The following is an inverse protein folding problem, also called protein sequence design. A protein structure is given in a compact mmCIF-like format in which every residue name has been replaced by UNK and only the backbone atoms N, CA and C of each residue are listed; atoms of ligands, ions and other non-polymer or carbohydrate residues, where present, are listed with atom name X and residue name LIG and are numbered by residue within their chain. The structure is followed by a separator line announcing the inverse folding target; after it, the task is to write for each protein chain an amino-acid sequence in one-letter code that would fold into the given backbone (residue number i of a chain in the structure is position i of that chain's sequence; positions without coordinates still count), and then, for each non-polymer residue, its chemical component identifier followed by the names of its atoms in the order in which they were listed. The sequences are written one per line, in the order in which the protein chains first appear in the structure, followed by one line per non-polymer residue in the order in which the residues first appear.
data_IF_640025830243
#
_entry.id   IF_640025830243
#
_cell.length_a   1.000
_cell.length_b   1.000
_cell.length_c   1.000
_cell.angle_alpha   90.00
_cell.angle_beta   90.00
_cell.angle_gamma   90.00
#
_symmetry.space_group_name_H-M   'P 1'
#
loop_
_entity.id
_entity.type
_entity.pdbx_description
1 polymer ?
#
# COMPACT_ATOMS: atom_id res chain seq x y z
N UNK A 1 14.25 22.25 -13.29
CA UNK A 1 13.42 20.71 -13.73
C UNK A 1 13.63 20.12 -12.78
N UNK A 2 13.05 20.30 -11.66
CA UNK A 2 13.00 19.24 -10.19
C UNK A 2 11.71 18.95 -9.63
N UNK A 3 10.62 19.81 -9.87
CA UNK A 3 9.87 19.80 -9.28
C UNK A 3 8.45 18.46 -9.70
N UNK A 4 8.05 18.40 -11.39
CA UNK A 4 7.36 17.59 -12.03
C UNK A 4 8.23 16.25 -11.97
N UNK A 5 9.65 15.74 -12.34
CA UNK A 5 10.07 14.37 -12.10
C UNK A 5 9.51 14.13 -10.15
N UNK A 6 9.80 14.76 -9.57
CA UNK A 6 9.50 15.02 -7.60
C UNK A 6 7.76 14.43 -8.11
N UNK A 7 6.87 15.23 -8.80
CA UNK A 7 6.28 14.63 -8.58
C UNK A 7 5.70 13.39 -9.31
N UNK A 8 5.76 12.75 -10.55
CA UNK A 8 5.84 11.81 -11.32
C UNK A 8 6.43 11.23 -10.60
N UNK A 9 7.13 10.64 -9.45
CA UNK A 9 7.92 10.24 -8.72
C UNK A 9 7.18 9.57 -7.78
N UNK A 10 6.18 10.69 -6.93
CA UNK A 10 4.93 10.20 -6.41
C UNK A 10 4.19 9.43 -6.21
N UNK A 11 3.61 9.98 -7.62
CA UNK A 11 2.54 8.86 -8.60
C UNK A 11 3.13 7.46 -9.04
N UNK A 12 4.11 7.55 -9.46
CA UNK A 12 4.41 5.91 -9.92
C UNK A 12 4.52 5.15 -8.21
N UNK A 13 4.97 5.85 -7.10
CA UNK A 13 5.17 5.40 -6.24
C UNK A 13 3.34 4.99 -5.41
N UNK A 14 2.72 5.69 -5.81
CA UNK A 14 1.11 5.94 -5.58
C UNK A 14 0.79 4.47 -6.25
N UNK A 15 0.79 4.48 -7.42
CA UNK A 15 0.55 3.36 -8.40
C UNK A 15 1.03 2.10 -8.04
N UNK A 16 2.45 1.81 -7.38
CA UNK A 16 2.86 0.64 -7.02
C UNK A 16 2.12 0.48 -6.09
N UNK A 17 1.87 1.11 -4.57
CA UNK A 17 1.41 1.22 -3.40
C UNK A 17 0.11 0.17 -3.79
N UNK A 18 -0.93 1.11 -4.53
CA UNK A 18 -1.87 0.58 -4.99
C UNK A 18 -1.89 -0.63 -5.83
N UNK A 19 -1.10 -1.31 -6.24
CA UNK A 19 -1.26 -2.36 -6.60
C UNK A 19 -0.78 -3.02 -5.95
N UNK A 20 0.50 -2.92 -4.97
CA UNK A 20 0.92 -3.86 -3.98
C UNK A 20 0.11 -4.11 -3.01
N UNK A 21 -1.18 -3.05 -2.56
CA UNK A 21 -2.36 -3.29 -1.42
C UNK A 21 -3.53 -4.04 -2.34
N UNK A 22 -3.49 -3.72 -3.10
CA UNK A 22 -4.77 -4.51 -4.16
C UNK A 22 -4.60 -6.04 -4.10
N UNK A 23 -3.28 -6.13 -4.84
CA UNK A 23 -3.51 -7.55 -5.13
C UNK A 23 -4.16 -8.65 -3.85
N UNK A 24 -3.61 -8.79 -2.85
CA UNK A 24 -4.22 -9.47 -1.72
C UNK A 24 -5.94 -9.18 -1.42
N UNK A 25 -6.52 -8.03 -1.77
CA UNK A 25 -8.04 -7.66 -1.72
C UNK A 25 -8.39 -8.54 -2.66
N UNK A 26 -7.70 -8.90 -4.07
CA UNK A 26 -8.56 -9.25 -5.29
C UNK A 26 -8.53 -10.80 -5.11
N UNK A 27 -7.36 -11.04 -4.30
CA UNK A 27 -6.81 -12.50 -4.69
C UNK A 27 -8.25 -13.40 -2.88
N UNK A 28 -8.41 -13.08 -2.38
CA UNK A 28 -9.75 -13.16 -1.77
C UNK A 28 -10.75 -13.99 -2.32
N UNK A 29 -11.04 -14.91 -1.81
CA UNK A 29 -12.45 -15.46 -2.33
C UNK A 29 -13.40 -15.69 -1.21
N UNK A 30 -12.92 -14.90 -0.44
CA UNK A 30 -14.69 -14.71 0.58
C UNK A 30 -15.42 -14.05 0.29
N UNK A 31 -16.37 -13.91 0.42
CA UNK A 31 -17.56 -12.44 0.08
C UNK A 31 -17.68 -11.42 1.04
N UNK A 32 -16.70 -11.40 2.09
CA UNK A 32 -16.33 -10.38 2.71
C UNK A 32 -14.88 -10.42 3.48
N UNK A 33 -13.81 -9.48 2.90
CA UNK A 33 -12.31 -9.63 3.57
C UNK A 33 -12.84 -9.26 4.84
N UNK A 34 -11.77 -10.66 5.58
CA UNK A 34 -11.93 -10.33 7.29
C UNK A 34 -10.34 -9.73 7.42
N UNK A 35 -10.86 -8.63 8.01
CA UNK A 35 -9.31 -7.67 8.60
C UNK A 35 -8.81 -7.93 9.71
N UNK A 36 -9.58 -9.05 10.49
CA UNK A 36 -8.93 -9.96 11.78
C UNK A 36 -7.89 -10.82 11.81
N UNK A 37 -8.51 -11.51 10.12
CA UNK A 37 -7.28 -12.43 9.89
C UNK A 37 -5.90 -12.02 9.57
N UNK A 38 -5.07 -12.79 10.64
CA UNK A 38 -3.65 -12.69 11.04
C UNK A 38 -2.80 -13.14 9.76
N UNK A 39 -3.24 -14.08 8.90
CA UNK A 39 -2.75 -14.22 7.70
C UNK A 39 -2.57 -13.43 6.96
N UNK A 40 -3.93 -12.42 6.49
CA UNK A 40 -4.12 -11.78 5.60
C UNK A 40 -3.33 -10.46 6.11
N UNK A 41 -3.33 -10.53 7.08
CA UNK A 41 -2.83 -8.92 7.33
C UNK A 41 -0.79 -9.03 7.22
N UNK A 42 -0.60 -10.00 7.29
CA UNK A 42 1.06 -10.28 7.42
C UNK A 42 1.36 -10.16 6.19
N UNK A 43 0.72 -10.90 5.16
CA UNK A 43 0.75 -11.16 3.71
C UNK A 43 0.84 -9.94 3.03
N UNK A 44 -0.10 -9.08 3.77
CA UNK A 44 -0.73 -7.54 3.14
C UNK A 44 0.55 -6.90 3.33
N UNK A 45 0.80 -6.65 4.61
CA UNK A 45 2.01 -5.95 5.33
C UNK A 45 3.73 -6.87 4.29
N UNK A 46 3.67 -7.60 4.33
CA UNK A 46 4.80 -8.36 3.63
C UNK A 46 4.60 -7.65 2.04
N UNK A 47 3.97 -7.95 1.54
CA UNK A 47 3.72 -7.61 -0.12
C UNK A 47 4.06 -6.02 -0.33
N UNK A 48 3.33 -5.15 1.10
CA UNK A 48 3.50 -3.83 0.72
C UNK A 48 4.92 -3.24 1.12
N UNK A 49 5.49 -4.21 2.05
CA UNK A 49 6.91 -3.87 2.57
C UNK A 49 8.10 -3.89 1.32
N UNK A 50 7.73 -5.23 0.71
CA UNK A 50 8.55 -5.36 -0.68
C UNK A 50 8.23 -4.04 -1.98
N UNK A 51 7.12 -3.97 -1.94
CA UNK A 51 6.71 -2.73 -2.69
C UNK A 51 7.21 -1.42 -2.19
N UNK A 52 7.31 -1.20 -1.01
CA UNK A 52 7.92 0.02 -0.76
C UNK A 52 9.30 0.13 -0.83
N UNK A 53 10.23 -1.27 -1.00
CA UNK A 53 11.62 -1.20 -1.34
C UNK A 53 11.63 -1.61 -2.50
N UNK A 54 10.88 -2.02 -3.54
CA UNK A 54 11.05 -1.32 -5.04
C UNK A 54 10.95 -0.31 -5.43
N UNK A 55 10.00 0.47 -4.75
CA UNK A 55 9.96 1.52 -5.34
C UNK A 55 10.74 2.77 -4.51
N UNK A 56 11.33 2.59 -3.42
CA UNK A 56 12.78 3.08 -3.30
C UNK A 56 13.73 2.98 -4.15
N UNK A 57 14.00 1.76 -5.03
CA UNK A 57 14.78 1.58 -5.52
C UNK A 57 14.70 2.40 -7.14
N UNK A 58 13.62 2.47 -7.40
CA UNK A 58 13.08 3.11 -8.82
C UNK A 58 13.10 4.78 -7.77
N UNK A 59 12.43 5.09 -7.65
CA UNK A 59 11.88 6.96 -7.30
C UNK A 59 12.78 7.38 -5.92
N UNK A 60 13.71 6.33 -5.41
CA UNK A 60 14.52 7.21 -4.14
C UNK A 60 13.80 8.29 -3.15
N UNK A 61 12.36 8.33 -2.69
CA UNK A 61 11.60 9.20 -2.62
C UNK A 61 12.35 9.47 -0.95
N UNK A 62 11.81 10.58 -0.47
CA UNK A 62 11.91 10.69 1.37
C UNK A 62 10.98 9.45 1.73
N UNK A 63 11.63 9.07 3.11
CA UNK A 63 10.73 8.68 4.09
C UNK A 63 9.59 9.10 4.71
N UNK A 64 9.61 10.40 4.81
CA UNK A 64 7.84 11.07 5.11
C UNK A 64 7.00 11.18 3.35
N UNK A 65 8.11 11.25 2.40
CA UNK A 65 7.10 10.95 1.07
C UNK A 65 6.60 10.11 1.41
N UNK A 66 7.37 8.94 1.52
CA UNK A 66 6.87 7.19 0.94
C UNK A 66 6.05 7.13 1.79
N UNK A 67 5.83 6.79 2.97
CA UNK A 67 4.90 7.14 3.74
C UNK A 67 3.56 7.15 3.36
N UNK A 68 3.47 8.89 3.03
CA UNK A 68 2.46 9.59 2.38
C UNK A 68 2.06 8.61 1.15
N UNK A 69 2.64 8.25 0.66
CA UNK A 69 2.37 8.08 -1.01
C UNK A 69 1.48 6.42 -0.22
N UNK A 70 2.30 5.35 0.74
CA UNK A 70 1.86 4.61 0.55
C UNK A 70 0.49 4.08 1.24
N UNK A 71 0.50 5.07 2.30
CA UNK A 71 -0.70 5.44 2.81
C UNK A 71 -1.83 6.02 1.33
N UNK A 72 -1.87 6.80 0.96
CA UNK A 72 -2.68 6.83 -0.42
C UNK A 72 -3.07 5.92 -0.76
N UNK A 73 -2.16 4.84 -1.26
CA UNK A 73 -1.96 3.86 -2.37
C UNK A 73 -2.30 2.86 -1.82
N UNK A 74 -2.63 2.09 -0.54
CA UNK A 74 -3.65 1.26 0.49
C UNK A 74 -5.36 2.16 0.45
N UNK A 75 -5.36 3.02 0.72
CA UNK A 75 -6.50 3.78 0.88
C UNK A 75 -7.17 3.79 -0.50
N UNK A 76 -6.08 3.78 -1.63
CA UNK A 76 -6.76 4.00 -3.36
C UNK A 76 -6.92 2.35 -3.18
N UNK A 77 -6.31 1.48 -2.73
CA UNK A 77 -7.21 0.49 -3.14
C UNK A 77 -7.70 -0.19 -2.47
N UNK A 78 -8.40 -0.37 -1.21
CA UNK A 78 -9.63 -0.58 -0.78
C UNK A 78 -10.82 0.57 -1.08
N UNK A 79 -10.59 1.66 -1.71
CA UNK A 79 -11.81 2.33 -1.64
C UNK A 79 -12.48 1.59 -3.34
N UNK A 80 -11.28 1.35 -3.95
CA UNK A 80 -11.53 0.46 -5.33
C UNK A 80 -12.16 -0.78 -5.42
N UNK A 81 -11.70 -1.62 -4.18
CA UNK A 81 -12.03 -2.92 -4.42
C UNK A 81 -13.22 -3.04 -3.69
N UNK A 82 -13.47 -2.21 -2.44
CA UNK A 82 -15.40 -2.09 -2.03
C UNK A 82 -16.11 -1.16 -2.94
N UNK A 83 -16.02 -0.04 -3.90
CA UNK A 83 -16.49 0.24 -5.31
C UNK A 83 -16.59 -0.76 -5.71
N UNK A 84 -15.77 -1.76 -6.65
CA UNK A 84 -16.12 -2.51 -7.34
C UNK A 84 -17.10 -3.69 -6.95
N UNK A 85 -16.63 -3.93 -5.75
CA UNK A 85 -17.74 -4.92 -4.94
C UNK A 85 -19.46 -4.59 -5.21
N UNK A 86 -19.57 -3.50 -4.54
CA UNK A 86 -21.04 -3.14 -5.01
C UNK A 86 -21.01 -3.17 -6.13
N UNK A 87 -20.68 -2.20 -7.31
CA UNK A 87 -21.16 -2.28 -8.93
C UNK A 87 -21.15 -3.64 -9.52
N UNK A 88 -20.16 -4.39 -9.48
CA UNK A 88 -20.38 -5.84 -9.63
C UNK A 88 -20.53 -6.80 -9.06
N UNK A 89 -20.61 -7.53 -7.95
CA UNK A 89 -21.47 -8.47 -7.20
C UNK A 89 -22.56 -7.49 -6.21
N UNK A 90 -22.90 -6.79 -6.22
CA UNK A 90 -24.08 -5.92 -5.34
C UNK A 90 -23.79 -6.17 -3.94
N UNK A 91 -22.77 -6.23 -3.26
CA UNK A 91 -22.25 -6.64 -1.74
C UNK A 91 -22.19 -5.45 -1.30
N UNK A 92 -23.03 -5.11 0.12
CA UNK A 92 -23.16 -3.96 1.19
C UNK A 92 -21.70 -4.46 1.86
N UNK A 93 -20.70 -3.69 2.11
CA UNK A 93 -20.05 -4.21 3.18
C UNK A 93 -19.60 -3.34 4.34
N UNK A 94 -20.36 -3.29 5.52
CA UNK A 94 -20.52 -3.01 6.60
C UNK A 94 -19.13 -2.25 7.56
N UNK A 95 -18.13 -2.99 6.92
CA UNK A 95 -16.66 -2.34 8.08
C UNK A 95 -15.97 -1.98 6.94
N UNK A 96 -16.77 -0.53 5.98
CA UNK A 96 -15.61 -0.04 5.59
C UNK A 96 -14.56 1.29 5.73
N UNK A 97 -14.82 2.07 7.12
CA UNK A 97 -14.83 2.50 7.64
C UNK A 97 -13.79 2.35 8.66
N UNK A 98 -13.17 0.63 9.38
CA UNK A 98 -12.78 -0.14 10.14
C UNK A 98 -11.29 -0.62 8.57
N UNK A 99 -11.72 -0.52 7.42
CA UNK A 99 -11.06 -1.31 6.40
C UNK A 99 -10.28 0.38 6.10
N UNK A 100 -10.49 1.23 5.77
CA UNK A 100 -10.03 2.57 5.63
C UNK A 100 -8.94 2.36 7.07
N UNK A 101 -9.25 2.26 8.12
CA UNK A 101 -8.13 2.76 9.68
C UNK A 101 -7.27 1.61 9.41
N UNK A 102 -7.64 0.62 9.21
CA UNK A 102 -6.51 -0.50 9.25
C UNK A 102 -5.70 -0.67 7.51
N UNK A 103 -6.10 -0.18 6.61
CA UNK A 103 -5.65 0.17 5.37
C UNK A 103 -4.39 1.68 5.79
N UNK A 104 -4.80 2.39 6.53
CA UNK A 104 -4.00 3.57 6.94
C UNK A 104 -2.46 3.18 7.83
N UNK A 105 -3.14 2.53 8.67
CA UNK A 105 -2.55 1.80 9.43
C UNK A 105 -1.11 0.93 8.65
N UNK A 106 -1.57 -0.26 8.08
CA UNK A 106 -0.71 -0.62 7.08
C UNK A 106 0.17 -0.22 6.22
N UNK A 107 -0.23 1.26 5.76
CA UNK A 107 0.49 1.63 4.63
C UNK A 107 1.26 2.41 5.39
N UNK A 108 1.41 2.84 6.48
CA UNK A 108 2.09 3.57 7.28
C UNK A 108 3.24 2.27 8.21
N UNK A 109 2.95 1.73 8.03
CA UNK A 109 4.16 0.68 8.40
C UNK A 109 4.75 0.07 7.61
N UNK A 110 4.42 -0.27 6.11
CA UNK A 110 4.79 -0.94 5.06
C UNK A 110 5.83 -0.02 4.34
N UNK A 111 5.30 1.80 4.39
CA UNK A 111 6.09 2.44 3.57
C UNK A 111 7.34 2.90 4.57
N UNK A 112 7.39 2.66 5.92
CA UNK A 112 8.11 2.72 7.36
C UNK A 112 9.25 1.70 7.11
N UNK A 113 8.80 0.31 7.40
CA UNK A 113 9.83 -0.76 7.30
C UNK A 113 10.33 -1.02 5.74
N UNK A 114 9.70 -0.72 5.04
CA UNK A 114 10.83 -0.51 3.39
C UNK A 114 11.55 0.25 3.34
N UNK A 115 11.35 1.72 4.24
CA UNK A 115 12.34 2.64 3.96
C UNK A 115 13.69 2.37 5.37
N UNK A 116 13.29 1.76 6.16
CA UNK A 116 14.30 1.50 6.84
C UNK A 116 15.28 -0.09 6.21
N UNK A 117 14.43 -1.04 5.76
CA UNK A 117 14.89 -1.88 5.13
C UNK A 117 16.25 -1.09 3.70
N UNK A 118 16.13 -0.24 2.72
CA UNK A 118 16.33 0.54 2.10
C UNK A 118 17.53 1.46 2.88
N UNK A 119 17.88 1.84 3.92
CA UNK A 119 18.49 2.46 4.32
C UNK A 119 19.55 1.52 5.47
N UNK A 120 19.26 0.59 5.30
CA UNK A 120 19.93 -0.69 5.66
C UNK A 120 21.06 -1.23 4.88
N UNK A 121 20.43 -1.46 3.08
CA UNK A 121 21.39 -1.56 2.31
C UNK A 121 22.14 -0.35 1.83
N UNK A 122 21.89 0.78 1.77
CA UNK A 122 22.87 1.60 1.52
C UNK A 122 23.48 1.85 2.27
N UNK A 123 23.93 1.85 3.41
CA UNK A 123 24.63 1.45 4.41
C UNK A 123 25.82 0.58 4.57
N UNK A 124 25.16 -0.54 4.03
CA UNK A 124 26.41 -1.80 3.60
C UNK A 124 27.03 -1.52 1.92
N UNK A 125 26.93 -0.49 1.54
CA UNK A 125 27.57 -0.10 0.02
C UNK A 125 28.08 0.82 0.49
N UNK A 126 28.51 1.78 1.30
CA UNK A 126 29.74 2.93 2.06
C UNK A 126 30.71 2.04 2.90
#
# INVERSE_FOLDING_TARGET
MQESTRQNYKLISIFIATLAAGLPLWTQTAGQIDFTDTTFLVWWLAIGTFASFFTLFVANLKTRDMIGTFIIGYLTAVIVYFVSRILIANQIHSQFILSLTIAIGFGILSGWIGSLAWKGVKKKKK
#
